data_IF_202641591690
#
_entry.id   IF_202641591690
#
_cell.length_a   1.000
_cell.length_b   1.000
_cell.length_c   1.000
_cell.angle_alpha   90.00
_cell.angle_beta   90.00
_cell.angle_gamma   90.00
#
_symmetry.space_group_name_H-M   'P 1'
#
loop_
_entity.id
_entity.type
_entity.pdbx_description
1 polymer ?
#
# COMPACT_ATOMS: atom_id res chain seq x y z
N UNK A 1 24.94 -4.94 7.17
CA UNK A 1 24.24 -5.06 5.80
C UNK A 1 24.79 -3.88 4.75
N UNK A 2 23.93 -2.48 5.15
CA UNK A 2 24.29 -1.37 4.55
C UNK A 2 25.74 -0.60 4.51
N UNK A 3 26.66 -0.43 5.76
CA UNK A 3 27.61 0.05 5.83
C UNK A 3 28.85 -0.06 4.71
N UNK A 4 29.00 -1.01 3.95
CA UNK A 4 30.11 -0.79 3.21
C UNK A 4 29.15 0.21 2.41
N UNK A 5 27.96 -0.03 1.70
CA UNK A 5 27.24 1.10 0.62
C UNK A 5 27.43 2.60 1.33
N UNK A 6 27.13 2.76 2.48
CA UNK A 6 27.54 4.29 3.08
C UNK A 6 28.70 4.49 3.39
N UNK A 7 30.16 4.05 3.85
CA UNK A 7 30.67 4.20 4.30
C UNK A 7 31.62 5.23 3.20
N UNK A 8 32.23 6.44 3.82
CA UNK A 8 32.98 7.24 3.41
C UNK A 8 34.05 7.32 3.71
N UNK A 9 35.52 7.69 2.84
CA UNK A 9 37.05 7.78 3.41
C UNK A 9 36.98 9.52 4.27
N UNK A 10 37.95 9.44 5.10
CA UNK A 10 38.50 10.87 5.64
C UNK A 10 39.25 10.87 4.61
N UNK A 11 38.81 12.78 4.42
CA UNK A 11 39.64 14.00 3.75
C UNK A 11 40.93 14.25 4.19
N UNK A 12 41.27 14.75 4.08
CA UNK A 12 43.28 15.56 4.56
C UNK A 12 42.42 16.93 5.45
N UNK A 13 41.00 17.26 5.25
CA UNK A 13 40.97 18.31 6.32
C UNK A 13 39.54 17.90 6.66
N UNK A 14 38.95 16.53 6.59
CA UNK A 14 37.45 16.44 7.60
C UNK A 14 37.53 15.07 7.65
N UNK A 15 37.01 15.03 8.94
CA UNK A 15 36.59 13.28 8.98
C UNK A 15 35.14 12.83 8.38
N UNK A 16 35.31 12.27 7.82
CA UNK A 16 33.75 11.46 7.20
C UNK A 16 32.97 11.35 8.16
N UNK A 17 31.48 12.10 8.01
CA UNK A 17 30.34 11.09 8.86
C UNK A 17 30.43 9.53 8.79
N UNK A 18 30.27 9.09 10.25
CA UNK A 18 30.41 7.34 10.58
C UNK A 18 29.19 6.67 9.71
N UNK A 19 28.95 5.69 9.16
CA UNK A 19 27.75 5.20 8.83
C UNK A 19 26.83 4.95 9.86
N UNK A 20 27.12 4.61 11.20
CA UNK A 20 25.92 4.92 12.09
C UNK A 20 25.17 6.25 11.87
N UNK A 21 26.08 7.57 12.22
CA UNK A 21 25.67 8.63 12.01
C UNK A 21 24.81 8.94 10.71
N UNK A 22 25.12 8.30 9.52
CA UNK A 22 24.48 8.43 8.17
C UNK A 22 23.31 8.04 8.04
N UNK A 23 22.72 6.84 8.75
CA UNK A 23 22.34 5.84 8.88
C UNK A 23 20.90 6.54 10.30
N UNK A 24 21.21 7.17 11.22
CA UNK A 24 20.97 7.83 12.19
C UNK A 24 19.92 8.83 11.71
N UNK A 25 20.99 9.92 10.76
CA UNK A 25 20.20 10.96 10.41
C UNK A 25 19.19 10.62 9.42
N UNK A 26 19.06 9.33 8.76
CA UNK A 26 18.09 8.98 7.53
C UNK A 26 17.42 8.48 8.23
N UNK A 27 17.03 7.25 9.24
CA UNK A 27 15.86 7.12 10.00
C UNK A 27 15.55 8.25 10.80
N UNK A 28 15.77 9.30 11.16
CA UNK A 28 15.49 10.41 11.99
C UNK A 28 14.59 11.11 10.91
N UNK A 29 15.31 11.55 9.84
CA UNK A 29 14.57 12.47 8.94
C UNK A 29 13.33 11.66 8.53
N UNK A 30 13.60 10.12 8.01
CA UNK A 30 11.83 9.54 7.65
C UNK A 30 11.06 9.29 8.54
N UNK A 31 11.64 9.49 10.33
CA UNK A 31 10.48 9.06 11.27
C UNK A 31 9.85 10.27 11.71
N UNK A 32 10.66 11.31 11.27
CA UNK A 32 9.73 12.67 12.18
C UNK A 32 9.50 13.71 11.23
N UNK A 33 9.88 13.26 9.67
CA UNK A 33 9.73 14.67 8.73
C UNK A 33 10.39 15.60 9.01
N UNK A 34 11.29 16.15 9.64
CA UNK A 34 12.26 17.18 10.40
C UNK A 34 12.84 17.67 9.19
N UNK A 35 12.91 18.97 9.09
CA UNK A 35 13.92 20.04 8.29
C UNK A 35 15.55 19.37 7.89
N UNK A 36 15.78 19.35 7.18
CA UNK A 36 17.75 19.58 6.94
C UNK A 36 18.05 20.47 7.91
N UNK A 37 17.79 21.24 7.81
CA UNK A 37 17.93 22.57 9.18
C UNK A 37 18.24 22.23 10.26
N UNK A 38 16.88 21.30 10.78
CA UNK A 38 16.50 21.14 12.15
C UNK A 38 17.81 19.59 12.54
N UNK A 39 17.66 18.67 11.59
CA UNK A 39 18.79 17.39 11.76
C UNK A 39 20.05 18.36 11.63
N UNK A 40 20.41 19.27 10.82
CA UNK A 40 21.91 20.10 11.02
C UNK A 40 22.31 20.17 12.19
N UNK A 41 21.84 21.25 12.82
CA UNK A 41 21.91 21.71 14.29
C UNK A 41 21.86 20.01 15.08
N UNK A 42 21.11 18.98 14.77
CA UNK A 42 21.17 18.18 16.03
C UNK A 42 22.27 16.96 15.73
N UNK A 43 22.74 17.09 14.37
CA UNK A 43 23.69 15.87 14.07
C UNK A 43 25.04 16.30 13.81
N UNK A 44 25.18 17.76 13.69
CA UNK A 44 26.58 18.39 13.69
C UNK A 44 26.71 18.66 12.57
N UNK A 45 25.78 18.75 11.41
CA UNK A 45 26.11 17.33 10.21
C UNK A 45 25.77 19.07 9.26
N UNK A 46 26.27 19.60 8.57
CA UNK A 46 26.05 20.65 7.45
C UNK A 46 25.06 20.04 6.34
N UNK A 47 23.97 21.27 6.34
CA UNK A 47 22.67 20.72 5.52
C UNK A 47 23.33 20.37 4.37
N UNK A 48 23.92 20.27 4.03
CA UNK A 48 24.37 20.31 2.49
C UNK A 48 24.68 19.02 1.79
N UNK A 49 25.42 18.45 3.13
CA UNK A 49 26.09 16.95 3.23
C UNK A 49 24.52 16.30 3.89
N UNK A 50 23.54 16.59 4.79
CA UNK A 50 22.32 16.09 4.83
C UNK A 50 22.15 15.66 3.53
N UNK A 51 21.60 16.95 2.70
CA UNK A 51 21.12 16.42 1.46
C UNK A 51 21.37 15.34 0.63
N UNK A 52 22.99 14.82 0.69
CA UNK A 52 23.40 13.87 0.24
C UNK A 52 23.55 12.42 0.87
N UNK A 53 23.35 12.39 1.96
CA UNK A 53 23.18 11.20 2.92
C UNK A 53 22.07 10.65 2.99
N UNK A 54 21.07 11.42 2.89
CA UNK A 54 19.23 10.99 3.03
C UNK A 54 19.28 10.12 1.72
N UNK A 55 18.98 10.49 0.02
CA UNK A 55 19.41 9.81 -0.56
C UNK A 55 20.39 8.50 -0.98
N UNK A 56 21.20 8.88 -0.58
CA UNK A 56 22.24 8.06 -1.21
C UNK A 56 22.17 6.48 0.41
N UNK A 57 21.46 6.93 1.29
CA UNK A 57 21.05 6.17 2.49
C UNK A 57 19.95 5.21 2.22
N UNK A 58 19.20 5.89 1.71
CA UNK A 58 17.41 5.39 1.43
C UNK A 58 18.07 4.10 0.37
N UNK A 59 19.19 4.56 -0.72
CA UNK A 59 18.94 3.74 -1.87
C UNK A 59 19.93 2.57 -1.05
N UNK A 60 21.19 2.67 -0.58
CA UNK A 60 21.44 1.39 -0.03
C UNK A 60 20.64 0.39 0.91
N UNK A 61 19.66 1.19 1.76
CA UNK A 61 18.93 0.84 2.52
C UNK A 61 17.72 -0.44 1.67
N UNK A 62 17.44 0.55 0.47
CA UNK A 62 16.12 -0.18 -0.49
C UNK A 62 16.99 -1.12 -1.52
N UNK A 63 18.50 -1.42 -1.64
CA UNK A 63 18.86 -2.45 -2.56
C UNK A 63 19.46 -3.46 -1.72
N UNK A 64 19.56 -3.18 -0.15
CA UNK A 64 20.00 -4.03 0.80
C UNK A 64 18.54 -5.17 1.25
N UNK A 65 17.47 -4.57 1.29
CA UNK A 65 16.22 -5.05 2.10
C UNK A 65 14.92 -5.29 0.76
N UNK A 66 15.06 -5.22 -0.14
CA UNK A 66 14.02 -5.55 -1.68
C UNK A 66 14.19 -6.51 -1.93
N UNK A 67 15.18 -7.71 -1.80
CA UNK A 67 15.33 -8.86 -2.35
C UNK A 67 14.40 -9.59 -1.50
N UNK A 68 14.68 -9.41 -0.42
CA UNK A 68 14.10 -9.86 0.86
C UNK A 68 12.55 -10.05 1.28
N UNK A 69 12.38 -8.24 1.50
CA UNK A 69 10.82 -7.69 2.33
C UNK A 69 9.76 -7.27 0.98
N UNK A 70 10.51 -7.30 0.04
CA UNK A 70 9.68 -6.74 -1.49
C UNK A 70 9.59 -7.55 -2.34
N UNK A 71 9.68 -9.08 -1.83
CA UNK A 71 9.60 -10.15 -3.56
C UNK A 71 8.14 -10.14 -3.71
N UNK A 72 8.08 -10.17 -5.05
CA UNK A 72 7.10 -10.89 -6.02
C UNK A 72 6.58 -12.02 -5.97
N UNK A 73 5.87 -12.77 -5.56
CA UNK A 73 5.70 -14.05 -5.54
C UNK A 73 5.37 -14.44 -7.30
N UNK A 74 5.95 -15.30 -7.70
CA UNK A 74 5.64 -15.83 -9.34
C UNK A 74 5.41 -17.18 -9.61
N UNK A 75 5.14 -18.08 -8.21
CA UNK A 75 3.91 -19.16 -8.52
C UNK A 75 2.90 -18.81 -8.14
N UNK A 76 2.00 -20.21 -8.35
CA UNK A 76 0.58 -20.01 -8.20
C UNK A 76 0.91 -20.66 -6.53
N UNK A 77 1.77 -21.46 -5.97
CA UNK A 77 1.96 -22.10 -5.10
C UNK A 77 1.91 -20.51 -3.63
N UNK A 78 3.13 -19.76 -4.50
CA UNK A 78 3.39 -18.95 -3.61
C UNK A 78 2.07 -17.66 -3.48
N UNK A 79 1.64 -17.71 -4.47
CA UNK A 79 0.24 -16.92 -4.40
C UNK A 79 -1.01 -17.49 -3.43
N UNK A 80 -0.75 -18.91 -3.01
CA UNK A 80 -1.36 -19.69 -2.61
C UNK A 80 -1.23 -19.32 -1.13
N UNK A 81 -0.03 -19.55 -0.65
CA UNK A 81 0.87 -19.29 0.69
C UNK A 81 0.31 -17.88 1.05
N UNK A 82 0.36 -16.54 0.05
CA UNK A 82 0.41 -15.53 0.76
C UNK A 82 -1.42 -15.48 0.63
N UNK A 83 -2.23 -16.08 0.00
CA UNK A 83 -4.03 -16.17 -0.06
C UNK A 83 -4.34 -16.96 1.49
N UNK A 84 -3.84 -18.36 2.09
CA UNK A 84 -3.89 -18.95 2.44
C UNK A 84 -3.58 -18.00 3.91
N UNK A 85 -2.32 -17.29 4.50
CA UNK A 85 -2.08 -16.41 5.41
C UNK A 85 -3.02 -15.13 5.35
N UNK A 86 -4.20 -15.29 4.27
CA UNK A 86 -5.52 -14.39 4.30
C UNK A 86 -6.58 -14.42 5.16
N UNK A 87 -6.23 -14.33 6.80
CA UNK A 87 -7.22 -14.86 7.95
C UNK A 87 -8.64 -14.44 7.82
N UNK A 88 -9.05 -15.02 8.04
CA UNK A 88 -11.09 -14.59 7.98
C UNK A 88 -11.25 -12.99 8.48
N UNK A 89 -10.54 -12.57 9.06
CA UNK A 89 -9.99 -11.37 10.13
C UNK A 89 -8.99 -10.21 9.52
N UNK A 90 -9.39 -9.22 9.35
CA UNK A 90 -8.26 -8.95 8.18
C UNK A 90 -6.99 -8.11 8.93
N UNK A 91 -7.25 -8.16 10.11
CA UNK A 91 -6.43 -7.71 11.38
C UNK A 91 -5.32 -8.73 11.72
N UNK A 92 -5.19 -9.73 11.46
CA UNK A 92 -4.08 -10.97 11.31
C UNK A 92 -3.17 -11.10 10.02
N UNK A 93 -3.38 -9.96 8.75
CA UNK A 93 -2.69 -10.28 7.75
C UNK A 93 -1.58 -9.93 7.47
N UNK A 94 -0.64 -10.62 6.51
CA UNK A 94 0.29 -10.13 6.17
C UNK A 94 0.37 -9.29 4.82
N UNK A 95 -1.11 -8.76 4.98
CA UNK A 95 -1.61 -8.29 3.56
C UNK A 95 -0.83 -6.65 3.73
N UNK A 96 -0.15 -6.18 4.67
CA UNK A 96 -0.05 -4.69 4.80
C UNK A 96 1.61 -4.30 3.93
N UNK A 97 1.67 -5.78 3.51
CA UNK A 97 3.07 -5.72 2.58
C UNK A 97 3.13 -5.29 0.88
N UNK A 98 3.97 -4.10 0.74
CA UNK A 98 4.11 -3.77 -0.28
C UNK A 98 4.72 -4.67 -1.50
N UNK A 99 4.24 -5.49 -2.63
CA UNK A 99 5.02 -5.72 -3.25
C UNK A 99 5.48 -5.12 -4.74
N UNK A 100 5.03 -4.08 -4.92
CA UNK A 100 5.09 -3.10 -6.16
C UNK A 100 4.87 -2.09 -5.38
N UNK A 101 5.80 -0.90 -6.15
CA UNK A 101 5.12 0.82 -5.88
C UNK A 101 5.41 0.98 -7.44
N UNK A 102 4.56 2.33 -7.57
CA UNK A 102 4.99 2.94 -8.34
C UNK A 102 4.78 4.74 -8.25
N UNK A 103 5.77 5.46 -8.33
CA UNK A 103 5.47 7.28 -7.88
C UNK A 103 6.18 8.27 -8.80
N UNK A 104 5.79 9.62 -8.91
CA UNK A 104 6.42 10.40 -9.53
C UNK A 104 5.08 10.85 -10.75
N UNK A 105 3.85 10.80 -10.90
CA UNK A 105 2.82 11.21 -11.70
C UNK A 105 2.75 12.73 -11.66
N UNK A 106 1.96 13.43 -11.74
CA UNK A 106 1.79 14.90 -11.83
C UNK A 106 0.44 14.94 -11.24
N UNK A 107 -0.07 15.69 -10.03
CA UNK A 107 -1.12 15.81 -8.86
C UNK A 107 -2.34 15.81 -9.68
N UNK A 108 -2.15 16.91 -11.23
CA UNK A 108 -3.16 16.90 -11.73
C UNK A 108 -3.65 15.52 -12.84
N UNK A 109 -3.12 14.68 -12.77
CA UNK A 109 -3.53 13.87 -13.56
C UNK A 109 -4.49 12.60 -13.02
N UNK A 110 -5.32 12.48 -13.49
CA UNK A 110 -6.37 11.85 -12.73
C UNK A 110 -5.85 10.40 -12.22
N UNK A 111 -6.47 9.43 -11.40
CA UNK A 111 -6.04 8.27 -11.30
C UNK A 111 -6.19 7.25 -12.47
N UNK A 112 -7.63 7.08 -13.02
CA UNK A 112 -7.30 6.54 -14.79
C UNK A 112 -6.49 7.15 -15.51
N UNK A 113 -5.88 8.06 -15.43
CA UNK A 113 -3.98 8.75 -16.01
C UNK A 113 -3.58 8.35 -15.36
N UNK A 114 -3.39 8.63 -14.04
CA UNK A 114 -2.26 7.73 -13.39
C UNK A 114 -1.84 5.59 -13.82
N UNK A 115 -3.01 5.15 -13.64
CA UNK A 115 -3.36 4.10 -13.88
C UNK A 115 -2.62 3.75 -15.55
N UNK A 116 -3.16 4.32 -16.60
CA UNK A 116 -2.86 4.02 -17.75
C UNK A 116 -1.21 4.33 -18.07
N UNK A 117 -0.73 4.83 -17.60
CA UNK A 117 0.86 4.93 -17.75
C UNK A 117 1.45 4.05 -16.64
N UNK A 118 0.98 3.16 -15.48
CA UNK A 118 1.44 3.05 -14.77
C UNK A 118 1.85 1.38 -15.42
N UNK A 119 3.30 1.29 -14.83
CA UNK A 119 4.05 -0.03 -15.66
C UNK A 119 3.12 -1.29 -15.35
N UNK A 120 2.39 -1.49 -14.06
CA UNK A 120 1.74 -2.64 -13.39
C UNK A 120 0.85 -2.97 -14.37
N UNK A 121 -0.35 -2.16 -15.02
CA UNK A 121 -1.21 -2.33 -16.17
C UNK A 121 -0.47 -2.53 -17.55
N UNK A 122 0.80 -2.00 -17.64
CA UNK A 122 1.51 -3.23 -18.78
C UNK A 122 1.87 -4.48 -18.95
N UNK A 123 2.54 -4.36 -17.42
CA UNK A 123 3.07 -6.04 -16.86
C UNK A 123 2.03 -7.22 -17.13
N UNK A 124 0.48 -6.47 -16.27
CA UNK A 124 -0.78 -7.63 -16.54
C UNK A 124 -1.21 -7.72 -17.73
N UNK A 125 -1.41 -6.82 -18.69
CA UNK A 125 -1.62 -6.63 -20.16
C UNK A 125 -0.87 -7.85 -20.90
N UNK A 126 0.34 -7.88 -20.78
CA UNK A 126 1.73 -8.71 -21.46
C UNK A 126 1.30 -9.82 -20.50
N UNK A 127 0.91 -10.25 -19.50
CA UNK A 127 0.86 -11.70 -18.73
C UNK A 127 2.17 -12.07 -17.89
N UNK A 128 3.33 -10.89 -17.92
CA UNK A 128 4.09 -10.65 -16.93
C UNK A 128 4.47 -10.98 -15.53
N UNK A 129 3.70 -10.28 -14.71
CA UNK A 129 2.95 -11.08 -13.49
C UNK A 129 1.68 -11.73 -13.72
N UNK A 130 2.45 -12.70 -13.61
CA UNK A 130 1.64 -14.04 -13.88
C UNK A 130 0.21 -14.01 -12.56
N UNK A 131 -0.63 -13.66 -12.88
CA UNK A 131 -2.18 -13.49 -12.17
C UNK A 131 -2.94 -14.54 -13.05
N UNK A 132 -2.84 -15.43 -12.16
CA UNK A 132 -3.33 -17.11 -12.14
C UNK A 132 -4.48 -17.33 -13.65
N UNK A 133 -4.38 -18.11 -14.16
CA UNK A 133 -5.46 -18.38 -14.82
C UNK A 133 -6.89 -18.58 -14.15
N UNK A 134 -8.01 -18.12 -15.12
CA UNK A 134 -9.27 -18.40 -14.45
C UNK A 134 -9.47 -19.55 -13.49
N UNK A 135 -9.86 -19.48 -12.03
CA UNK A 135 -10.23 -20.34 -11.52
C UNK A 135 -11.43 -20.16 -10.98
N UNK A 136 -12.46 -21.20 -10.39
CA UNK A 136 -13.43 -21.59 -9.58
C UNK A 136 -13.23 -20.96 -8.24
N UNK A 137 -14.07 -20.47 -7.75
CA UNK A 137 -14.37 -19.71 -6.61
C UNK A 137 -14.56 -20.90 -5.35
N UNK A 138 -14.90 -21.07 -4.04
CA UNK A 138 -14.96 -22.04 -3.25
C UNK A 138 -16.78 -22.49 -3.62
N UNK A 139 -16.78 -23.66 -4.06
CA UNK A 139 -18.53 -24.13 -4.41
C UNK A 139 -19.09 -23.39 -5.56
N UNK A 140 -18.51 -22.87 -5.95
CA UNK A 140 -18.99 -22.36 -7.45
C UNK A 140 -18.16 -22.91 -8.44
N UNK A 141 -19.08 -23.28 -9.34
CA UNK A 141 -18.62 -24.30 -10.94
C UNK A 141 -18.10 -23.41 -11.71
N UNK A 142 -18.31 -21.49 -11.98
CA UNK A 142 -17.65 -21.09 -13.09
C UNK A 142 -16.89 -20.55 -12.21
N UNK A 143 -15.65 -21.02 -13.67
CA UNK A 143 -14.58 -20.28 -13.35
C UNK A 143 -14.55 -18.57 -13.32
N UNK A 144 -14.02 -17.88 -12.36
CA UNK A 144 -13.57 -16.55 -12.59
C UNK A 144 -11.97 -16.47 -13.02
N UNK A 145 -11.90 -14.72 -13.00
CA UNK A 145 -10.56 -14.81 -13.29
C UNK A 145 -10.36 -13.74 -11.88
N UNK A 146 -8.57 -13.59 -11.34
CA UNK A 146 -8.20 -13.12 -10.34
C UNK A 146 -8.01 -11.57 -10.62
N UNK A 147 -8.69 -10.49 -9.85
CA UNK A 147 -8.77 -8.86 -9.71
C UNK A 147 -8.44 -8.12 -8.64
N UNK A 148 -7.70 -7.62 -9.40
CA UNK A 148 -7.30 -6.03 -8.28
C UNK A 148 -8.59 -5.39 -7.86
N UNK A 149 -8.49 -5.01 -6.56
CA UNK A 149 -9.37 -4.58 -6.15
C UNK A 149 -9.03 -3.04 -5.97
N UNK A 150 -10.07 -2.26 -7.01
CA UNK A 150 -9.65 -0.91 -7.07
C UNK A 150 -11.23 0.16 -6.39
N UNK A 151 -11.05 1.32 -6.34
CA UNK A 151 -11.83 2.49 -5.79
C UNK A 151 -12.72 2.35 -6.88
N UNK A 152 -13.88 3.36 -7.22
CA UNK A 152 -14.57 3.77 -8.18
C UNK A 152 -13.94 5.18 -9.21
N UNK A 153 -12.44 5.55 -8.62
CA UNK A 153 -11.89 6.36 -9.75
C UNK A 153 -10.61 5.70 -10.49
N UNK A 154 -10.67 4.39 -10.43
CA UNK A 154 -10.12 3.60 -11.43
C UNK A 154 -11.38 2.72 -12.75
N UNK A 155 -10.97 2.69 -13.99
CA UNK A 155 -11.80 2.56 -14.85
C UNK A 155 -12.05 0.74 -14.52
N UNK A 156 -13.14 0.14 -14.26
CA UNK A 156 -13.40 -1.59 -14.51
C UNK A 156 -13.23 -1.61 -15.65
N UNK A 157 -12.52 -3.01 -15.26
CA UNK A 157 -11.69 -3.56 -16.25
C UNK A 157 -11.88 -5.34 -15.80
N UNK A 158 -11.39 -5.88 -16.26
CA UNK A 158 -11.26 -7.59 -16.20
C UNK A 158 -10.82 -8.13 -15.03
N UNK A 159 -9.72 -7.64 -15.07
CA UNK A 159 -8.72 -7.54 -13.73
C UNK A 159 -8.68 -6.47 -12.68
N UNK A 160 -9.74 -5.58 -12.92
CA UNK A 160 -9.30 -4.65 -11.73
C UNK A 160 -10.84 -3.87 -11.98
N UNK A 161 -11.37 -4.53 -10.68
CA UNK A 161 -12.88 -4.57 -9.59
C UNK A 161 -13.02 -3.17 -8.92
N UNK A 162 -14.16 -2.53 -9.37
CA UNK A 162 -14.40 -1.45 -8.66
C UNK A 162 -16.05 -1.70 -8.34
N UNK A 163 -16.68 -0.93 -7.48
CA UNK A 163 -17.92 -0.85 -6.28
C UNK A 163 -18.73 -0.15 -7.84
N UNK A 164 -19.66 -0.62 -7.86
CA UNK A 164 -21.14 -0.43 -8.51
C UNK A 164 -21.17 1.43 -7.89
N UNK A 165 -21.42 1.99 -8.87
CA UNK A 165 -21.87 3.66 -9.01
C UNK A 165 -23.33 3.52 -9.18
N UNK A 166 -23.31 5.03 -8.05
CA UNK A 166 -24.53 5.47 -7.71
C UNK A 166 -25.10 5.19 -6.07
N UNK A 167 -26.16 5.70 -5.52
CA UNK A 167 -26.76 5.46 -4.31
C UNK A 167 -27.57 5.11 -4.36
N UNK A 168 -29.03 4.57 -5.27
CA UNK A 168 -29.58 3.56 -5.35
C UNK A 168 -29.49 2.46 -5.77
N UNK A 169 -28.73 1.84 -4.78
CA UNK A 169 -28.09 0.20 -5.05
C UNK A 169 -29.25 -1.14 -4.61
N UNK A 170 -29.38 -2.05 -5.48
CA UNK A 170 -30.27 -3.51 -4.67
C UNK A 170 -28.82 -3.66 -3.17
N UNK A 171 -29.68 -4.29 -2.68
CA UNK A 171 -29.25 -4.85 -1.56
C UNK A 171 -27.96 -5.69 -1.95
N UNK A 172 -28.37 -6.54 -2.73
CA UNK A 172 -27.20 -7.27 -3.59
C UNK A 172 -25.61 -6.61 -3.81
N UNK A 173 -26.34 -5.27 -4.06
CA UNK A 173 -24.66 -4.31 -4.94
C UNK A 173 -24.28 -3.68 -3.57
N UNK A 174 -25.09 -3.17 -2.65
CA UNK A 174 -24.42 -2.47 -1.42
C UNK A 174 -23.17 -3.79 -0.66
N UNK A 175 -23.91 -5.32 -0.55
CA UNK A 175 -23.18 -6.02 -0.18
C UNK A 175 -21.74 -6.27 -0.96
N UNK A 176 -21.77 -6.63 -2.41
CA UNK A 176 -20.57 -6.43 -3.08
C UNK A 176 -19.66 -5.60 -2.52
N UNK A 177 -20.43 -3.91 -2.87
CA UNK A 177 -19.66 -2.81 -2.83
C UNK A 177 -18.90 -2.79 -1.19
N UNK A 178 -19.35 -3.37 -0.12
CA UNK A 178 -19.11 -3.48 1.66
C UNK A 178 -17.56 -4.60 1.46
N UNK A 179 -18.16 -5.51 0.45
CA UNK A 179 -17.23 -6.57 0.83
C UNK A 179 -16.09 -5.88 -0.10
N UNK A 180 -16.17 -5.89 -1.70
CA UNK A 180 -14.78 -4.77 -1.77
C UNK A 180 -14.16 -3.70 -0.99
N UNK A 181 -15.10 -2.69 -0.30
CA UNK A 181 -15.07 -1.45 1.06
C UNK A 181 -13.34 -2.39 1.93
N UNK A 182 -14.32 -3.27 2.39
CA UNK A 182 -13.35 -4.14 3.29
C UNK A 182 -12.86 -5.07 2.63
N UNK A 183 -12.04 -5.53 1.85
CA UNK A 183 -11.11 -5.74 1.03
C UNK A 183 -9.85 -4.48 0.97
N UNK A 184 -10.93 -2.84 0.37
CA UNK A 184 -9.63 -1.66 0.62
C UNK A 184 -9.02 -1.70 1.90
N UNK A 185 -9.52 -1.89 2.92
CA UNK A 185 -9.38 -1.41 4.24
C UNK A 185 -7.58 -1.98 4.03
N UNK A 186 -7.79 -3.08 4.13
CA UNK A 186 -6.09 -3.30 4.27
C UNK A 186 -5.24 -2.47 3.55
N UNK A 187 -5.92 -1.79 2.38
CA UNK A 187 -4.59 -0.97 1.76
C UNK A 187 -4.34 1.03 2.75
N UNK A 188 -5.62 0.85 2.89
CA UNK A 188 -6.11 1.53 3.95
C UNK A 188 -5.24 2.04 5.00
N UNK A 189 -5.20 0.87 5.59
CA UNK A 189 -4.64 0.94 7.06
C UNK A 189 -2.85 1.19 6.74
N UNK A 190 -2.53 0.26 5.40
CA UNK A 190 -1.56 0.32 4.93
C UNK A 190 -0.80 1.50 5.04
N UNK A 191 -1.26 2.18 4.40
CA UNK A 191 -0.94 3.38 3.89
C UNK A 191 -1.28 4.32 5.20
N UNK A 192 -2.31 4.11 6.34
CA UNK A 192 -1.91 4.97 7.37
C UNK A 192 -1.12 4.62 8.23
N UNK A 193 -0.77 3.38 8.52
CA UNK A 193 0.27 3.43 8.98
C UNK A 193 1.78 3.16 8.96
N UNK A 194 1.65 3.40 7.17
CA UNK A 194 3.09 4.45 6.89
C UNK A 194 3.19 5.59 7.11
N UNK A 195 2.40 6.04 7.10
CA UNK A 195 2.26 7.43 6.85
C UNK A 195 2.44 8.20 8.59
N UNK A 196 1.97 7.18 9.53
CA UNK A 196 1.91 7.33 11.02
C UNK A 196 2.87 7.05 11.22
N UNK A 197 4.09 6.26 10.70
CA UNK A 197 5.30 5.63 11.44
C UNK A 197 6.56 6.56 10.63
N UNK A 198 6.17 6.57 8.95
CA UNK A 198 6.96 7.78 8.67
C UNK A 198 6.89 9.18 8.21
N UNK A 199 6.52 9.80 9.08
CA UNK A 199 6.16 11.44 9.50
C UNK A 199 6.63 12.41 8.40
N UNK A 200 7.84 11.69 7.37
CA UNK A 200 8.19 12.59 5.94
C UNK A 200 7.42 12.44 5.18
N UNK A 201 6.12 11.55 5.39
CA UNK A 201 4.96 11.44 4.56
C UNK A 201 3.91 12.73 4.56
N UNK A 202 3.82 12.71 6.33
CA UNK A 202 2.99 14.31 6.20
C UNK A 202 2.97 15.55 6.19
N UNK A 203 4.32 15.78 5.40
CA UNK A 203 4.83 17.03 4.80
C UNK A 203 5.13 16.75 3.34
N UNK A 204 5.08 17.80 2.78
CA UNK A 204 5.66 17.97 0.94
C UNK A 204 7.14 17.27 1.26
N UNK A 205 7.48 16.49 0.76
CA UNK A 205 9.20 16.07 0.57
C UNK A 205 9.88 17.28 -0.42
N UNK A 206 10.35 17.53 0.60
CA UNK A 206 10.92 19.05 -0.33
C UNK A 206 12.37 18.68 -1.25
N UNK A 207 12.34 18.13 -2.59
CA UNK A 207 13.24 17.40 -3.25
C UNK A 207 12.72 16.92 -4.38
N UNK A 208 13.87 16.85 -5.47
CA UNK A 208 13.79 16.07 -6.88
C UNK A 208 12.58 15.17 -6.56
N UNK A 209 12.02 14.90 -7.77
CA UNK A 209 11.43 13.19 -7.84
C UNK A 209 11.87 12.29 -7.81
N UNK A 210 13.67 12.13 -8.22
CA UNK A 210 14.20 11.01 -8.21
C UNK A 210 15.27 10.86 -6.71
N UNK A 211 14.93 11.49 -5.88
CA UNK A 211 15.22 11.47 -4.71
C UNK A 211 13.87 11.26 -3.54
N UNK A 212 12.94 11.95 -3.84
CA UNK A 212 11.80 11.20 -3.15
C UNK A 212 11.37 10.15 -3.48
N UNK A 213 11.62 9.55 -4.74
CA UNK A 213 11.29 7.81 -5.20
C UNK A 213 12.10 7.25 -4.04
N UNK A 214 14.22 7.56 -3.78
CA UNK A 214 14.25 7.14 -2.79
C UNK A 214 13.93 6.82 -1.75
N UNK A 215 13.26 8.17 -1.37
CA UNK A 215 12.69 8.13 0.01
C UNK A 215 11.37 7.11 0.15
N UNK A 216 10.06 7.15 -0.50
CA UNK A 216 9.99 5.58 -0.66
C UNK A 216 9.92 4.54 -0.67
N UNK A 217 11.05 4.54 -1.24
CA UNK A 217 11.46 3.40 -1.49
C UNK A 217 11.91 2.40 -0.45
N UNK A 218 12.78 3.62 0.34
CA UNK A 218 13.39 3.65 2.17
C UNK A 218 12.33 2.83 2.86
N UNK A 219 11.27 3.73 3.09
CA UNK A 219 10.06 3.95 3.89
C UNK A 219 9.21 2.18 3.18
N UNK A 220 8.64 1.96 2.26
CA UNK A 220 7.97 0.82 1.83
C UNK A 220 9.01 -0.39 2.06
N UNK A 221 10.11 -0.51 1.92
CA UNK A 221 10.77 -1.78 2.20
C UNK A 221 11.00 -1.70 4.33
N UNK A 222 11.26 -0.62 4.48
CA UNK A 222 10.88 -0.41 6.17
C UNK A 222 10.03 -1.10 6.90
N UNK A 223 8.86 -0.48 6.05
CA UNK A 223 7.49 -1.19 6.53
C UNK A 223 7.78 -2.12 6.77
N UNK A 224 7.65 -3.17 5.19
CA UNK A 224 7.32 -4.85 5.08
C UNK A 224 8.67 -5.13 6.31
N UNK A 225 10.07 -4.91 6.36
CA UNK A 225 11.09 -5.26 7.25
C UNK A 225 10.61 -5.62 8.67
N UNK A 226 9.80 -4.21 9.30
CA UNK A 226 9.44 -4.11 10.90
C UNK A 226 7.94 -4.82 10.80
N UNK A 227 7.58 -4.73 9.51
CA UNK A 227 5.94 -5.82 10.09
C UNK A 227 6.26 -7.17 10.21
N UNK A 228 7.05 -7.59 9.80
CA UNK A 228 7.67 -9.11 9.16
C UNK A 228 8.43 -8.93 10.50
N UNK A 229 9.01 -7.93 11.26
CA UNK A 229 9.99 -8.88 12.28
C UNK A 229 9.81 -8.41 14.05
N UNK A 230 9.23 -7.34 14.07
CA UNK A 230 8.43 -6.36 15.10
C UNK A 230 6.90 -6.37 14.89
N UNK A 231 5.92 -7.18 14.23
CA UNK A 231 5.01 -7.04 14.14
C UNK A 231 4.08 -5.89 15.50
N UNK A 232 4.47 -6.40 16.24
CA UNK A 232 3.42 -6.04 17.89
C UNK A 232 4.06 -4.36 18.22
N UNK A 233 5.17 -4.56 18.11
CA UNK A 233 5.58 -3.01 18.72
C UNK A 233 5.44 -2.24 17.10
N UNK A 234 5.55 -2.60 15.83
CA UNK A 234 4.95 -1.77 14.09
C UNK A 234 3.96 -1.06 14.45
N UNK A 235 3.10 -2.38 14.82
CA UNK A 235 1.72 -2.05 14.02
C UNK A 235 0.77 -2.75 14.96
N UNK A 236 0.36 -2.21 16.54
CA UNK A 236 -0.05 -2.54 17.55
C UNK A 236 -1.60 -2.97 17.25
N UNK A 237 -2.51 -3.63 17.52
CA UNK A 237 -4.06 -3.81 16.98
C UNK A 237 -4.57 -2.98 16.86
N UNK A 238 -4.33 -1.96 17.94
CA UNK A 238 -5.07 -0.09 18.17
C UNK A 238 -5.10 0.89 17.36
N UNK A 239 -3.85 0.45 16.34
CA UNK A 239 -3.29 1.13 15.49
C UNK A 239 -4.55 1.28 13.98
N UNK A 240 -5.16 0.03 14.01
CA UNK A 240 -5.77 -0.53 13.16
C UNK A 240 -7.37 -0.37 13.03
N UNK A 241 -7.88 -0.15 11.87
CA UNK A 241 -9.13 -0.11 11.69
C UNK A 241 -9.38 -1.62 12.00
N UNK A 242 -10.57 -1.87 13.44
CA UNK A 242 -11.34 -3.27 13.26
C UNK A 242 -12.70 -2.96 13.00
N UNK A 243 -13.40 -4.25 12.93
CA UNK A 243 -14.31 -4.60 12.79
C UNK A 243 -15.10 -5.26 13.89
N UNK A 244 -15.96 -4.62 14.99
CA UNK A 244 -15.96 -5.43 16.09
C UNK A 244 -17.59 -5.51 15.71
N UNK A 245 -17.72 -7.48 15.12
CA UNK A 245 -18.89 -8.02 14.32
C UNK A 245 -20.40 -8.02 15.52
N UNK A 246 -19.20 -7.92 16.98
CA UNK A 246 -20.55 -8.38 17.76
C UNK A 246 -21.45 -7.09 18.37
N UNK A 247 -20.69 -5.63 17.99
CA UNK A 247 -21.51 -4.41 18.61
C UNK A 247 -21.87 -3.78 17.25
N UNK A 248 -21.21 -4.87 15.91
CA UNK A 248 -21.87 -4.02 14.81
C UNK A 248 -21.32 -2.48 14.71
N UNK A 249 -19.99 -2.36 14.74
CA UNK A 249 -19.37 -1.13 14.05
C UNK A 249 -18.29 -1.31 13.56
N UNK A 250 -17.09 -0.26 13.15
CA UNK A 250 -15.71 -0.36 13.22
C UNK A 250 -15.44 0.51 14.09
N UNK A 251 -14.32 0.17 14.47
CA UNK A 251 -13.89 0.52 15.79
C UNK A 251 -12.52 0.70 14.66
N UNK A 252 -12.43 2.61 14.43
CA UNK A 252 -11.26 3.06 13.60
C UNK A 252 -10.27 3.44 14.52
N UNK A 253 -8.83 2.54 14.11
CA UNK A 253 -7.82 2.57 14.26
C UNK A 253 -6.88 4.50 14.69
N UNK A 254 -5.93 3.65 15.84
CA UNK A 254 -5.47 5.42 15.91
C UNK A 254 -4.47 6.19 15.41
N UNK A 255 -4.26 5.69 14.04
CA UNK A 255 -4.11 6.36 12.83
C UNK A 255 -4.37 7.48 11.96
N UNK A 256 -5.74 7.54 12.62
CA UNK A 256 -7.08 8.78 11.97
C UNK A 256 -6.43 9.75 13.13
N UNK A 257 -5.95 9.87 13.94
CA UNK A 257 -5.76 10.64 14.73
C UNK A 257 -4.67 11.84 14.73
N UNK A 258 -3.36 10.91 13.56
CA UNK A 258 -2.76 12.20 12.85
C UNK A 258 -2.73 12.48 11.62
N UNK A 259 -3.88 12.48 10.92
CA UNK A 259 -3.85 12.86 9.79
C UNK A 259 -4.17 14.27 9.74
N UNK A 260 -3.32 14.65 8.62
CA UNK A 260 -3.57 16.28 8.19
C UNK A 260 -3.53 15.59 6.82
N UNK A 261 -4.78 15.84 6.33
CA UNK A 261 -4.97 15.50 4.43
C UNK A 261 -3.69 15.50 3.54
N UNK A 262 -3.08 14.07 4.18
CA UNK A 262 -1.72 13.54 3.22
C UNK A 262 -2.08 13.25 2.09
N UNK A 263 -2.72 11.84 2.26
CA UNK A 263 -3.39 11.65 1.04
C UNK A 263 -5.55 11.91 0.63
N UNK A 264 -5.46 12.54 -0.66
CA UNK A 264 -6.75 13.34 -0.99
C UNK A 264 -7.32 11.93 -1.30
N UNK A 265 -8.94 12.00 -1.19
CA UNK A 265 -9.84 11.47 -2.27
C UNK A 265 -9.07 11.65 -4.12
N UNK A 266 -9.28 10.61 -4.02
CA UNK A 266 -9.28 10.02 -5.96
C UNK A 266 -10.21 10.80 -6.66
N UNK A 267 -10.05 11.62 -7.90
CA UNK A 267 -10.91 12.36 -8.93
C UNK A 267 -10.98 11.13 -9.28
N UNK A 268 -12.66 11.36 -9.51
CA UNK A 268 -13.78 10.40 -10.60
C UNK A 268 -13.68 10.58 -11.47
N UNK A 269 -13.24 9.99 -12.41
CA UNK A 269 -13.89 10.33 -13.66
C UNK A 269 -14.67 9.04 -14.34
N UNK A 270 -15.70 9.25 -14.71
CA UNK A 270 -17.01 8.24 -15.35
C UNK A 270 -16.51 7.80 -16.84
N UNK A 271 -15.85 6.46 -16.83
CA UNK A 271 -15.51 6.05 -18.28
C UNK A 271 -16.83 4.72 -18.26
N UNK A 272 -17.54 4.50 -19.54
CA UNK A 272 -18.37 3.08 -19.74
C UNK A 272 -17.56 2.05 -19.71
N UNK A 273 -17.49 1.09 -18.79
CA UNK A 273 -16.91 -0.31 -19.52
C UNK A 273 -17.41 -0.91 -20.13
N UNK A 274 -16.38 -2.10 -20.71
CA UNK A 274 -16.67 -2.86 -20.86
C UNK A 274 -17.38 -3.84 -21.27
N UNK A 275 -18.76 -4.82 -21.66
CA UNK A 275 -19.59 -5.72 -21.61
C UNK A 275 -18.98 -7.02 -20.24
N UNK A 276 -17.81 -7.43 -21.09
CA UNK A 276 -17.18 -8.57 -20.43
C UNK A 276 -16.63 -8.23 -18.84
N UNK A 277 -16.32 -6.93 -18.21
CA UNK A 277 -15.78 -6.58 -17.29
C UNK A 277 -16.93 -6.37 -16.20
N UNK A 278 -17.87 -5.82 -16.89
CA UNK A 278 -19.72 -5.70 -15.87
C UNK A 278 -19.90 -7.06 -16.10
N UNK A 279 -19.65 -8.51 -16.48
CA UNK A 279 -20.07 -9.44 -16.64
C UNK A 279 -19.32 -10.35 -15.20
N UNK A 280 -17.93 -10.12 -15.16
CA UNK A 280 -16.90 -10.69 -14.23
C UNK A 280 -17.52 -9.88 -13.20
N UNK A 281 -17.89 -8.75 -12.42
CA UNK A 281 -18.25 -7.79 -11.51
C UNK A 281 -19.50 -8.71 -11.40
N UNK A 282 -20.30 -8.92 -11.93
CA UNK A 282 -21.72 -9.38 -11.95
C UNK A 282 -21.91 -10.59 -10.91
N UNK A 283 -20.57 -11.56 -11.69
CA UNK A 283 -20.52 -13.17 -11.64
C UNK A 283 -19.78 -13.19 -9.80
N UNK A 284 -19.16 -11.89 -9.35
CA UNK A 284 -18.71 -11.76 -8.31
C UNK A 284 -19.73 -11.45 -6.84
N UNK A 285 -20.68 -10.53 -7.27
CA UNK A 285 -21.69 -9.90 -6.94
C UNK A 285 -22.35 -11.00 -6.48
N UNK A 286 -23.09 -11.95 -7.62
CA UNK A 286 -23.85 -13.57 -7.62
C UNK A 286 -23.22 -14.16 -6.80
N UNK A 287 -21.87 -14.82 -6.44
CA UNK A 287 -20.86 -14.89 -5.57
C UNK A 287 -21.22 -14.74 -4.11
N UNK A 288 -21.12 -13.48 -3.86
CA UNK A 288 -21.29 -12.94 -2.34
C UNK A 288 -22.65 -12.92 -1.94
N UNK A 289 -23.47 -12.89 -2.88
CA UNK A 289 -24.89 -13.40 -2.48
C UNK A 289 -25.54 -15.18 -2.16
N UNK A 290 -24.82 -15.26 -2.54
CA UNK A 290 -25.27 -16.82 -2.56
C UNK A 290 -24.27 -17.68 -2.07
N UNK A 291 -23.26 -18.50 -3.06
CA UNK A 291 -22.37 -19.58 -2.36
C UNK A 291 -21.48 -19.21 -1.73
N UNK A 292 -21.18 -17.42 -1.52
CA UNK A 292 -20.24 -16.91 -1.15
C UNK A 292 -20.66 -16.22 0.01
N UNK A 293 -21.82 -16.26 0.31
CA UNK A 293 -22.46 -15.35 1.29
C UNK A 293 -21.72 -15.95 3.32
N UNK A 294 -22.25 -14.68 3.87
CA UNK A 294 -21.27 -14.96 5.32
C UNK A 294 -22.12 -14.13 5.84
N UNK A 295 -22.33 -14.87 7.33
CA UNK A 295 -23.33 -14.06 8.43
C UNK A 295 -24.01 -13.00 8.70
N UNK A 296 -22.63 -12.36 8.53
CA UNK A 296 -22.43 -10.89 8.82
C UNK A 296 -22.73 -9.56 8.02
N UNK A 297 -22.78 -9.91 6.43
CA UNK A 297 -22.70 -9.11 5.43
C UNK A 297 -24.05 -8.67 5.51
N UNK A 298 -25.01 -8.67 6.01
CA UNK A 298 -26.23 -8.31 5.77
C UNK A 298 -27.01 -7.14 6.37
N UNK A 299 -25.93 -7.03 7.56
CA UNK A 299 -26.33 -6.17 8.73
C UNK A 299 -25.09 -5.08 8.72
N UNK A 300 -24.06 -5.56 8.34
CA UNK A 300 -22.29 -4.54 8.09
C UNK A 300 -22.92 -3.74 6.89
N UNK A 301 -23.40 -4.23 5.48
CA UNK A 301 -23.68 -3.50 4.48
C UNK A 301 -24.52 -2.49 4.64
N UNK A 302 -26.04 -2.52 5.72
CA UNK A 302 -26.70 -1.38 6.02
C UNK A 302 -25.69 -0.36 6.74
N UNK A 303 -24.52 -0.35 7.28
CA UNK A 303 -24.00 0.00 7.87
C UNK A 303 -22.82 1.34 7.14
N UNK A 304 -22.69 1.14 5.79
CA UNK A 304 -22.12 1.55 5.00
C UNK A 304 -22.51 2.24 3.84
#
# INVERSE_FOLDING_TARGET
>A
MIQPSISKTDTRMTKAVTPQERLAITLRYLATGETQTSLSYQFRVSQNLISLIIPETCSAIYEALQPIYMRIPRSQEEWRKVSQDFPQFVELSPLFRSIRWEAGTNGRASDGGVWNKCKLKEDIEYEEIGIHPPANLPNYDIQVPYVIVGDDAFPLQKYLMNPYPGNDQSNEKHIHNYRLSRARRVSENAFGILSSRFQVFNKPIRTCPERANMVIQACLVLHNMLRTESRQDYSPPELLDQEDIQRRRMVVGQWHDHQHNALGDLQVIARRPKRDAMQVRDLFCTYFNNEGSVPWQNEMALLH
#
